data_IF_243208271086
#
_entry.id   IF_243208271086
#
_cell.length_a   1.000
_cell.length_b   1.000
_cell.length_c   1.000
_cell.angle_alpha   90.00
_cell.angle_beta   90.00
_cell.angle_gamma   90.00
#
_symmetry.space_group_name_H-M   'P 1'
#
loop_
_entity.id
_entity.type
_entity.pdbx_description
1 polymer ?
#
# COMPACT_ATOMS: atom_id res chain seq x y z
N UNK A 1 -18.59 -9.51 8.30
CA UNK A 1 -16.79 -9.51 7.33
C UNK A 1 -16.75 -8.48 6.41
N UNK A 2 -16.19 -7.43 6.42
CA UNK A 2 -16.05 -6.00 5.70
C UNK A 2 -15.36 -6.56 4.41
N UNK A 3 -16.17 -6.72 3.42
CA UNK A 3 -15.14 -6.58 2.18
C UNK A 3 -14.71 -5.29 1.88
N UNK A 4 -13.75 -5.21 0.65
CA UNK A 4 -12.90 -3.57 0.45
C UNK A 4 -13.76 -3.33 -0.24
N UNK A 5 -14.47 -2.20 0.03
CA UNK A 5 -15.03 -1.55 -1.20
C UNK A 5 -14.14 -0.73 -2.14
N UNK A 6 -13.49 -1.25 -2.99
CA UNK A 6 -12.36 -0.90 -3.70
C UNK A 6 -12.89 0.68 -4.71
N UNK A 7 -13.61 1.23 -4.79
CA UNK A 7 -14.37 2.09 -5.12
C UNK A 7 -14.28 3.82 -4.59
N UNK A 8 -14.25 3.50 -3.19
CA UNK A 8 -14.55 4.26 -2.30
C UNK A 8 -12.82 4.21 -1.83
N UNK A 9 -11.92 3.54 -1.71
CA UNK A 9 -10.80 3.17 -1.21
C UNK A 9 -9.96 4.04 -2.45
N UNK A 10 -10.18 3.68 -3.79
CA UNK A 10 -9.08 4.23 -4.91
C UNK A 10 -9.75 5.68 -5.00
N UNK A 11 -11.22 6.06 -4.82
CA UNK A 11 -11.49 7.35 -5.14
C UNK A 11 -10.60 8.19 -3.74
N UNK A 12 -10.24 7.62 -2.34
CA UNK A 12 -9.62 8.53 -1.33
C UNK A 12 -8.07 8.67 -1.80
N UNK A 13 -7.74 7.74 -2.32
CA UNK A 13 -6.08 7.78 -2.89
C UNK A 13 -6.28 8.71 -3.67
N UNK A 14 -6.55 8.34 -5.15
CA UNK A 14 -6.69 9.85 -6.38
C UNK A 14 -6.65 10.88 -5.71
N UNK A 15 -8.00 11.04 -4.38
CA UNK A 15 -8.13 12.75 -4.79
C UNK A 15 -7.33 13.16 -3.64
N UNK A 16 -6.32 11.88 -3.12
CA UNK A 16 -5.41 13.21 -1.74
C UNK A 16 -3.99 12.54 -2.38
N UNK A 17 -3.58 12.19 -3.48
CA UNK A 17 -2.42 11.80 -3.82
C UNK A 17 -1.92 13.11 -4.43
N UNK A 18 -0.74 13.47 -4.10
CA UNK A 18 0.21 14.90 -4.02
C UNK A 18 0.91 14.69 -5.54
N UNK A 19 1.32 15.24 -5.95
CA UNK A 19 2.38 15.62 -7.48
C UNK A 19 3.85 14.47 -6.77
N UNK A 20 4.16 14.66 -5.47
CA UNK A 20 5.81 14.55 -4.82
C UNK A 20 5.25 13.97 -3.42
N UNK A 21 5.98 12.87 -2.76
CA UNK A 21 6.15 12.39 -1.60
C UNK A 21 6.00 13.53 -0.47
N UNK A 22 4.90 13.34 0.07
CA UNK A 22 5.04 13.77 1.74
C UNK A 22 5.43 13.25 3.11
N UNK A 23 6.08 12.04 2.51
CA UNK A 23 6.61 10.80 3.65
C UNK A 23 5.38 10.31 4.41
N UNK A 24 4.07 10.40 4.30
CA UNK A 24 2.78 10.13 4.56
C UNK A 24 2.38 8.56 3.57
N UNK A 25 3.05 7.62 3.30
CA UNK A 25 2.31 6.62 2.61
C UNK A 25 1.70 5.54 3.65
N UNK A 26 2.03 5.55 4.48
CA UNK A 26 1.04 4.62 5.49
C UNK A 26 -0.29 5.24 5.80
N UNK A 27 0.04 6.86 6.64
CA UNK A 27 -1.37 7.44 6.72
C UNK A 27 -1.88 7.22 5.63
N UNK A 28 -1.64 8.03 4.45
CA UNK A 28 -2.36 8.21 3.01
C UNK A 28 -3.29 6.50 2.81
N UNK A 29 -2.41 5.21 2.52
CA UNK A 29 -3.22 3.91 2.07
C UNK A 29 -4.29 3.62 3.50
N UNK A 30 -3.41 3.61 4.81
CA UNK A 30 -4.54 4.21 5.82
C UNK A 30 -6.08 4.51 5.59
N UNK A 31 -5.90 5.41 5.61
CA UNK A 31 -7.18 6.17 5.03
C UNK A 31 -7.96 6.26 4.12
N UNK A 32 -7.09 5.31 3.06
CA UNK A 32 -8.04 5.00 1.88
C UNK A 32 -8.28 3.48 2.05
N UNK A 33 -7.87 2.50 2.94
CA UNK A 33 -8.70 1.61 3.40
C UNK A 33 -9.77 1.94 4.19
N UNK A 34 -9.34 2.82 5.16
CA UNK A 34 -10.41 3.21 6.01
C UNK A 34 -11.70 3.71 5.42
N UNK A 35 -11.92 4.20 4.18
CA UNK A 35 -12.51 4.96 3.37
C UNK A 35 -13.48 3.55 2.47
N UNK A 36 -12.46 2.87 1.87
CA UNK A 36 -13.09 1.53 1.87
C UNK A 36 -13.59 0.71 2.56
N UNK A 37 -14.09 0.77 4.09
CA UNK A 37 -14.58 0.19 5.11
C UNK A 37 -14.09 -0.45 5.82
N UNK A 38 -12.15 -0.72 5.63
CA UNK A 38 -11.12 -1.61 5.99
C UNK A 38 -10.68 -0.73 7.39
N UNK A 39 -11.16 -0.99 8.37
CA UNK A 39 -10.40 -0.14 10.02
C UNK A 39 -9.06 -0.91 10.64
N UNK A 40 -8.00 -0.15 10.33
CA UNK A 40 -6.91 -0.69 10.79
C UNK A 40 -6.43 -0.28 11.99
N UNK A 41 -6.51 -1.16 13.47
CA UNK A 41 -6.52 -1.36 14.53
C UNK A 41 -5.28 -0.51 14.95
N UNK A 42 -5.73 1.38 16.22
CA UNK A 42 -5.08 2.14 16.81
C UNK A 42 -3.96 1.56 17.13
N UNK A 43 -2.74 0.56 17.06
CA UNK A 43 -1.50 0.67 17.31
C UNK A 43 -0.48 1.15 16.73
N UNK A 44 0.91 1.59 17.65
CA UNK A 44 1.74 2.03 17.03
C UNK A 44 2.89 1.37 15.79
N UNK A 45 2.31 0.55 15.63
CA UNK A 45 2.63 -0.22 14.57
C UNK A 45 2.29 0.47 13.57
N UNK A 46 0.95 0.70 12.60
CA UNK A 46 0.30 1.59 11.72
C UNK A 46 1.18 2.42 11.37
N UNK A 47 2.29 3.02 12.09
CA UNK A 47 2.94 4.48 11.67
C UNK A 47 4.21 4.23 10.40
N UNK A 48 4.40 2.95 10.79
CA UNK A 48 5.48 2.26 9.87
C UNK A 48 4.67 1.09 8.31
N UNK A 49 4.78 1.77 7.63
CA UNK A 49 4.39 1.37 6.34
C UNK A 49 4.94 -0.44 6.60
N UNK A 50 6.34 -0.79 6.74
CA UNK A 50 6.70 -1.96 6.60
C UNK A 50 6.17 -2.87 7.89
N UNK A 51 5.36 -2.69 8.68
CA UNK A 51 4.34 -3.02 9.47
C UNK A 51 3.04 -3.72 8.93
N UNK A 52 2.59 -2.75 7.68
CA UNK A 52 1.74 -3.11 7.53
C UNK A 52 0.99 -4.72 7.07
N UNK A 53 2.17 -5.67 6.46
CA UNK A 53 1.75 -6.92 6.31
C UNK A 53 0.60 -7.83 7.32
N UNK A 54 1.09 -7.96 8.60
CA UNK A 54 0.25 -8.65 9.45
C UNK A 54 -1.16 -7.57 9.87
N UNK A 55 -1.21 -6.56 9.35
CA UNK A 55 -2.44 -4.95 9.63
C UNK A 55 -2.82 -5.73 8.52
N UNK A 56 -3.05 -6.30 7.28
CA UNK A 56 -3.62 -6.48 6.04
C UNK A 56 -4.08 -7.73 6.33
N UNK A 57 -3.13 -8.87 6.38
CA UNK A 57 -3.43 -10.22 6.70
C UNK A 57 -4.59 -10.07 8.44
N UNK A 58 -4.29 -9.68 8.88
CA UNK A 58 -6.31 -9.19 10.11
C UNK A 58 -6.95 -9.13 10.22
N UNK A 59 -6.76 -8.53 8.61
CA UNK A 59 -8.16 -7.50 7.63
C UNK A 59 -8.72 -8.58 6.63
N UNK A 60 -8.55 -10.17 6.23
CA UNK A 60 -8.38 -11.02 5.70
C UNK A 60 -8.39 -10.76 4.27
N UNK A 61 -6.89 -9.94 4.15
CA UNK A 61 -5.74 -9.73 2.59
C UNK A 61 -5.09 -10.85 2.98
N UNK A 62 -5.02 -11.34 1.56
CA UNK A 62 -3.89 -12.47 1.56
C UNK A 62 -2.77 -11.80 0.53
N UNK A 63 -1.29 -12.43 0.79
CA UNK A 63 -0.21 -12.44 0.46
C UNK A 63 -0.24 -13.03 -1.16
N UNK A 64 0.01 -12.48 -2.21
CA UNK A 64 -0.03 -12.63 -3.53
C UNK A 64 1.57 -13.25 -3.68
N UNK A 65 1.41 -14.66 -4.29
CA UNK A 65 2.41 -15.78 -4.24
C UNK A 65 3.20 -15.19 -5.95
N UNK A 66 3.92 -15.52 -5.71
CA UNK A 66 4.97 -15.17 -6.87
C UNK A 66 5.81 -13.93 -7.20
N UNK A 67 5.93 -13.06 -6.29
CA UNK A 67 6.55 -11.84 -6.27
C UNK A 67 6.32 -10.44 -6.71
N UNK A 68 6.66 -9.61 -7.63
CA UNK A 68 6.05 -8.58 -8.03
C UNK A 68 5.20 -9.12 -9.21
N UNK A 69 3.77 -8.76 -9.76
CA UNK A 69 2.94 -9.50 -10.83
C UNK A 69 3.30 -8.32 -11.80
N UNK A 70 3.97 -8.75 -12.98
CA UNK A 70 3.50 -8.49 -13.93
C UNK A 70 2.76 -7.75 -14.37
N UNK A 71 1.64 -7.90 -13.85
CA UNK A 71 0.20 -7.44 -14.44
C UNK A 71 -0.23 -6.93 -12.79
N UNK A 72 -0.05 -5.81 -11.92
CA UNK A 72 -0.86 -5.55 -10.74
C UNK A 72 -2.46 -5.94 -10.80
N UNK A 73 -3.00 -6.08 -10.02
CA UNK A 73 -4.57 -5.67 -9.79
C UNK A 73 -5.23 -4.77 -9.59
N UNK A 74 -5.98 -3.83 -9.53
CA UNK A 74 -6.62 -2.79 -9.20
C UNK A 74 -7.02 -3.40 -7.61
N UNK A 75 -6.46 -2.58 -6.48
CA UNK A 75 -6.33 -2.52 -4.81
C UNK A 75 -5.41 -3.29 -4.63
N UNK A 76 -4.93 -4.51 -5.54
CA UNK A 76 -3.43 -4.40 -4.45
C UNK A 76 -2.69 -3.56 -4.04
N UNK A 77 -1.93 -4.14 -3.39
CA UNK A 77 -1.42 -3.44 -1.99
C UNK A 77 -0.51 -3.97 -2.11
N UNK A 78 1.05 -3.37 -2.07
CA UNK A 78 2.61 -3.59 -1.82
C UNK A 78 3.07 -2.98 -0.60
N UNK A 79 3.92 -3.65 -0.03
CA UNK A 79 4.47 -3.25 1.16
C UNK A 79 6.48 -3.85 1.28
N UNK A 80 6.98 -2.52 1.67
CA UNK A 80 8.13 -2.53 1.09
C UNK A 80 9.03 -2.66 2.40
N UNK A 81 9.92 -3.18 2.84
CA UNK A 81 10.93 -3.06 3.88
C UNK A 81 12.07 -2.24 3.71
N UNK A 82 12.47 -1.76 4.48
CA UNK A 82 13.26 -0.67 4.49
C UNK A 82 14.93 -1.30 3.71
N UNK A 83 15.58 -0.33 3.08
CA UNK A 83 16.72 -0.69 2.60
C UNK A 83 17.90 0.13 3.47
N UNK A 84 18.93 -0.25 3.41
CA UNK A 84 20.08 0.30 4.48
C UNK A 84 20.56 1.82 3.59
N UNK A 85 20.56 2.75 4.48
CA UNK A 85 20.53 3.73 4.72
C UNK A 85 19.20 4.77 4.24
N UNK A 86 18.04 4.06 3.72
CA UNK A 86 16.68 4.43 3.44
C UNK A 86 16.24 4.90 4.46
N UNK A 87 14.68 5.42 4.43
CA UNK A 87 13.46 5.70 5.62
C UNK A 87 13.46 4.19 6.24
N UNK A 88 13.68 4.10 7.70
CA UNK A 88 13.05 2.91 8.26
C UNK A 88 11.74 2.69 8.99
N UNK A 89 10.90 3.23 7.98
CA UNK A 89 9.41 3.19 8.06
C UNK A 89 8.98 2.27 7.07
N UNK A 90 9.85 2.04 5.83
CA UNK A 90 10.09 0.79 4.43
C UNK A 90 8.81 2.01 3.50
N UNK A 91 7.69 1.14 2.77
CA UNK A 91 6.94 1.81 1.89
C UNK A 91 5.73 1.03 2.06
N UNK A 92 5.06 1.61 1.83
CA UNK A 92 3.42 1.40 0.89
C UNK A 92 2.68 1.59 -0.08
N UNK A 93 2.71 1.12 -0.74
CA UNK A 93 1.58 1.82 -1.64
C UNK A 93 0.11 0.83 -2.27
N UNK A 94 -0.71 1.69 -2.78
CA UNK A 94 -2.26 0.50 -3.64
C UNK A 94 -2.25 0.66 -5.06
N UNK A 95 -2.68 -0.21 -6.56
CA UNK A 95 -2.53 -0.28 -7.05
C UNK A 95 -3.87 0.55 -7.71
N UNK A 96 -3.96 1.72 -7.96
CA UNK A 96 -5.20 2.57 -8.45
C UNK A 96 -6.27 1.29 -9.95
N UNK A 97 -5.52 0.63 -10.66
CA UNK A 97 -5.86 0.16 -11.69
C UNK A 97 -4.89 0.51 -12.98
N UNK A 98 -4.27 1.55 -12.74
CA UNK A 98 -3.62 2.21 -13.71
C UNK A 98 -1.89 2.29 -13.36
N UNK A 99 -2.06 2.77 -11.75
CA UNK A 99 -0.75 3.02 -11.35
C UNK A 99 -0.62 2.86 -9.63
N UNK A 100 0.52 2.72 -9.16
CA UNK A 100 1.20 2.80 -8.07
C UNK A 100 0.48 4.02 -7.12
N UNK A 101 -0.21 4.21 -6.48
CA UNK A 101 -0.30 5.50 -5.46
C UNK A 101 -0.33 5.12 -4.02
N UNK A 102 0.26 6.03 -3.33
CA UNK A 102 0.71 5.90 -2.24
C UNK A 102 0.08 6.88 -1.32
N UNK A 103 0.83 8.00 -0.87
CA UNK A 103 0.69 9.52 -0.56
C UNK A 103 0.82 10.39 -2.06
N UNK A 104 0.99 9.81 -2.90
CA UNK A 104 1.85 10.68 -4.01
C UNK A 104 1.37 9.68 -5.37
N UNK A 105 1.47 9.92 -6.55
CA UNK A 105 0.95 9.00 -7.65
C UNK A 105 2.47 8.57 -8.30
N UNK A 106 2.97 7.14 -8.46
CA UNK A 106 4.07 6.56 -8.53
C UNK A 106 4.24 5.77 -9.65
N UNK A 107 5.66 6.44 -10.67
CA UNK A 107 5.82 5.59 -11.80
C UNK A 107 6.21 4.05 -12.15
N UNK A 108 6.22 3.81 -10.42
CA UNK A 108 6.32 2.26 -10.66
C UNK A 108 5.81 1.98 -8.72
N UNK A 109 6.07 0.96 -8.26
CA UNK A 109 5.66 0.26 -7.18
C UNK A 109 6.94 0.79 -6.03
N UNK A 110 7.95 1.01 -6.55
CA UNK A 110 9.22 1.33 -5.73
C UNK A 110 9.11 2.26 -5.23
N UNK A 111 8.18 3.71 -5.43
CA UNK A 111 7.78 4.52 -5.34
C UNK A 111 9.28 5.84 -4.74
N UNK A 112 10.15 5.60 -5.90
CA UNK A 112 11.86 6.75 -5.37
C UNK A 112 12.69 5.84 -5.84
N UNK A 113 13.74 6.58 -6.36
CA UNK A 113 14.93 5.82 -6.87
C UNK A 113 15.87 5.11 -5.95
N UNK A 114 15.28 5.41 -4.67
CA UNK A 114 16.52 4.44 -3.90
C UNK A 114 15.90 3.24 -3.62
N UNK A 115 14.40 2.59 -3.71
CA UNK A 115 13.95 1.97 -3.45
C UNK A 115 14.22 0.63 -4.66
N UNK A 116 14.06 2.25 -6.04
CA UNK A 116 14.16 0.82 -7.34
C UNK A 116 15.54 0.39 -7.48
N UNK A 117 16.74 0.92 -7.20
CA UNK A 117 17.62 0.90 -7.02
C UNK A 117 18.28 -0.72 -6.02
N UNK A 118 18.11 -0.32 -4.77
CA UNK A 118 18.27 -1.18 -3.84
C UNK A 118 17.37 -2.78 -3.77
N UNK A 119 15.77 -2.71 -4.27
CA UNK A 119 15.17 -3.76 -4.37
C UNK A 119 15.05 -4.51 -3.24
N UNK A 120 14.38 -3.63 -2.29
CA UNK A 120 14.26 -4.35 -0.75
C UNK A 120 13.17 -5.27 -0.83
N UNK A 121 13.39 -6.58 0.09
CA UNK A 121 12.16 -7.26 -0.12
C UNK A 121 11.31 -6.41 0.58
N UNK A 122 9.98 -7.12 -0.38
CA UNK A 122 8.25 -6.99 -0.32
C UNK A 122 7.30 -7.84 -0.59
N UNK A 123 5.97 -8.00 -0.05
CA UNK A 123 5.39 -8.71 -0.33
C UNK A 123 4.05 -7.66 -0.91
N UNK A 124 3.14 -8.66 -1.64
CA UNK A 124 1.87 -7.86 -2.16
C UNK A 124 0.44 -8.43 -1.44
N UNK A 125 -0.23 -8.06 -1.10
CA UNK A 125 -1.79 -8.21 -0.44
C UNK A 125 -3.08 -7.66 -1.43
N UNK A 126 -3.78 -8.73 -1.03
CA UNK A 126 -4.98 -8.63 -2.20
C UNK A 126 -6.26 -8.94 -1.25
N UNK A 127 -7.53 -7.99 -0.94
CA UNK A 127 -8.66 -8.07 -0.43
C UNK A 127 -9.34 -9.00 -0.97
N UNK A 128 -9.87 -10.01 -0.22
CA UNK A 128 -10.96 -11.38 -0.31
C UNK A 128 -12.24 -10.45 -1.39
N UNK A 129 -12.89 -10.83 -2.46
CA UNK A 129 -13.87 -10.53 -2.78
C UNK A 129 -14.32 -9.39 -2.75
N UNK A 130 -13.10 -8.12 -3.63
CA UNK A 130 -13.37 -6.62 -3.49
C UNK A 130 -14.53 -6.74 -4.14
N UNK A 131 -15.54 -5.47 -4.82
CA UNK A 131 -16.70 -5.10 -5.29
C UNK A 131 -16.37 -3.98 -5.61
#
# INVERSE_FOLDING_TARGET
MSNLNLTASIAWLNAHAHAASQSKCAENVRLALQAGGVDIPPVAARNFAKNYGPLLLAQNFTEVTGGAPSSPQKGDIVVIQPYPGGNIAGHIAMYNGHQWVSDFRQIDMWGGPGYRSNKPPFKIYRSQGAE
#
